data_IF_038332371728
#
_entry.id   IF_038332371728
#
_cell.length_a   1.000
_cell.length_b   1.000
_cell.length_c   1.000
_cell.angle_alpha   90.00
_cell.angle_beta   90.00
_cell.angle_gamma   90.00
#
_symmetry.space_group_name_H-M   'P 1'
#
loop_
_entity.id
_entity.type
_entity.pdbx_description
1 polymer ?
#
# COMPACT_ATOMS: atom_id res chain seq x y z
N UNK A 1 -4.77 18.38 -17.27
CA UNK A 1 -6.35 18.92 -17.80
C UNK A 1 -6.91 19.27 -16.58
N UNK A 2 -7.77 19.99 -16.41
CA UNK A 2 -8.55 21.07 -15.11
C UNK A 2 -9.56 19.84 -14.61
N UNK A 3 -9.59 18.89 -15.38
CA UNK A 3 -10.84 18.17 -14.67
C UNK A 3 -10.28 16.59 -13.60
N UNK A 4 -9.48 15.87 -14.41
CA UNK A 4 -9.20 14.88 -13.75
C UNK A 4 -8.12 14.85 -12.73
N UNK A 5 -6.88 15.84 -12.61
CA UNK A 5 -6.27 16.28 -11.72
C UNK A 5 -6.98 16.36 -10.86
N UNK A 6 -8.00 17.40 -10.15
CA UNK A 6 -8.40 17.35 -8.68
C UNK A 6 -9.16 16.12 -8.26
N UNK A 7 -9.27 14.94 -9.12
CA UNK A 7 -10.03 14.36 -9.03
C UNK A 7 -9.22 12.84 -8.69
N UNK A 8 -8.35 12.89 -9.10
CA UNK A 8 -6.87 11.57 -9.05
C UNK A 8 -7.31 10.68 -10.04
N UNK A 9 -8.19 11.28 -10.69
CA UNK A 9 -8.10 9.93 -11.94
C UNK A 9 -7.48 10.45 -13.37
N UNK A 10 -6.47 10.94 -12.85
CA UNK A 10 -5.51 11.29 -14.28
C UNK A 10 -4.41 9.92 -14.30
N UNK A 11 -4.72 8.88 -15.73
CA UNK A 11 -3.32 7.92 -15.56
C UNK A 11 -2.11 8.05 -14.87
N UNK A 12 -1.60 7.37 -14.70
CA UNK A 12 0.07 7.60 -13.96
C UNK A 12 0.64 6.48 -14.72
N UNK A 13 1.93 6.52 -15.72
CA UNK A 13 2.29 5.44 -16.15
C UNK A 13 3.17 4.64 -14.68
N UNK A 14 3.72 5.56 -13.74
CA UNK A 14 4.34 4.90 -12.65
C UNK A 14 3.53 3.91 -11.81
N UNK A 15 1.71 3.80 -11.72
CA UNK A 15 1.03 3.30 -11.66
C UNK A 15 0.34 2.04 -12.36
N UNK A 16 0.86 1.67 -13.54
CA UNK A 16 0.72 0.94 -14.55
C UNK A 16 -0.73 1.15 -15.36
N UNK A 17 -1.09 2.05 -14.40
CA UNK A 17 -2.81 2.52 -15.36
C UNK A 17 -2.17 2.58 -16.88
N UNK A 18 -0.99 3.59 -17.48
CA UNK A 18 -0.70 3.45 -18.81
C UNK A 18 0.55 2.65 -19.00
N UNK A 19 -0.10 1.20 -19.41
CA UNK A 19 0.51 0.33 -20.30
C UNK A 19 -0.30 -0.19 -21.31
N UNK A 20 0.78 -1.09 -22.35
CA UNK A 20 0.37 -1.15 -24.43
C UNK A 20 -1.13 -2.87 -24.01
N UNK A 21 -0.68 -3.30 -22.43
CA UNK A 21 -1.54 -4.56 -21.91
C UNK A 21 -2.37 -3.87 -20.75
N UNK A 22 -3.69 -3.35 -21.50
CA UNK A 22 -5.12 -3.06 -20.81
C UNK A 22 -5.72 -4.00 -20.26
N UNK A 23 -5.74 -5.37 -20.55
CA UNK A 23 -6.65 -6.63 -20.54
C UNK A 23 -5.77 -6.83 -18.46
N UNK A 24 -4.89 -7.04 -18.98
CA UNK A 24 -4.02 -7.24 -17.52
C UNK A 24 -4.42 -5.94 -16.39
N UNK A 25 -4.06 -4.76 -16.99
CA UNK A 25 -4.43 -3.79 -16.15
C UNK A 25 -6.16 -3.73 -15.61
N UNK A 26 -6.53 -3.97 -16.45
CA UNK A 26 -8.02 -3.69 -15.76
C UNK A 26 -8.57 -4.77 -15.27
N UNK A 27 -8.04 -6.09 -15.26
CA UNK A 27 -7.98 -7.22 -14.23
C UNK A 27 -7.54 -6.87 -12.54
N UNK A 28 -6.18 -6.36 -12.59
CA UNK A 28 -5.58 -5.68 -11.74
C UNK A 28 -6.22 -5.14 -10.73
N UNK A 29 -6.70 -3.92 -11.27
CA UNK A 29 -7.62 -2.56 -11.32
C UNK A 29 -8.76 -3.04 -10.32
N UNK A 30 -9.51 -4.50 -11.08
CA UNK A 30 -10.73 -5.02 -10.19
C UNK A 30 -10.57 -5.70 -9.31
N UNK A 31 -9.12 -6.28 -9.21
CA UNK A 31 -8.71 -7.20 -8.09
C UNK A 31 -8.35 -6.45 -6.99
N UNK A 32 -8.38 -4.83 -6.90
CA UNK A 32 -8.65 -4.46 -6.01
C UNK A 32 -7.33 -3.58 -5.31
N UNK A 33 -6.10 -3.99 -6.27
CA UNK A 33 -4.84 -2.82 -6.43
C UNK A 33 -4.92 -2.12 -5.72
N UNK A 34 -3.94 -1.74 -4.44
CA UNK A 34 -3.99 -0.36 -3.47
C UNK A 34 -2.88 -0.05 -3.84
N UNK A 35 -2.61 1.17 -4.05
CA UNK A 35 -1.68 2.26 -3.76
C UNK A 35 -0.84 2.57 -3.13
N UNK A 36 0.15 2.65 -3.21
CA UNK A 36 0.75 3.44 -1.63
C UNK A 36 1.93 4.34 -2.26
N UNK A 37 2.08 5.56 -1.64
CA UNK A 37 3.48 6.71 -2.43
C UNK A 37 3.84 6.63 -0.94
N UNK A 38 4.95 6.94 -0.85
CA UNK A 38 5.71 7.68 0.47
C UNK A 38 5.55 9.07 0.16
N UNK A 39 5.41 9.58 1.69
CA UNK A 39 5.33 11.46 1.65
C UNK A 39 6.49 12.10 2.03
N UNK A 40 6.47 12.14 2.12
CA UNK A 40 7.93 13.79 2.43
C UNK A 40 8.89 12.98 3.29
N UNK A 41 8.04 12.81 4.53
CA UNK A 41 8.42 12.23 5.46
C UNK A 41 9.11 11.01 5.33
N UNK A 42 9.09 10.25 4.49
CA UNK A 42 9.22 8.99 4.44
C UNK A 42 8.39 7.62 4.70
N UNK A 43 6.98 8.43 5.27
CA UNK A 43 6.13 7.47 5.78
C UNK A 43 5.01 6.98 4.79
N UNK A 44 4.72 5.82 4.71
CA UNK A 44 3.63 5.19 4.11
C UNK A 44 2.50 5.06 4.19
N UNK A 45 1.74 5.52 3.97
CA UNK A 45 -0.07 5.05 4.46
C UNK A 45 -0.65 4.42 3.54
N UNK A 46 -1.46 3.11 3.99
CA UNK A 46 -2.20 2.53 2.86
C UNK A 46 -3.13 1.93 3.76
N UNK A 47 -4.57 1.61 3.13
CA UNK A 47 -5.78 1.37 3.74
C UNK A 47 -5.42 -0.53 3.60
N UNK A 48 -5.63 -1.35 4.79
CA UNK A 48 -5.57 -2.72 4.43
C UNK A 48 -6.99 -3.24 4.66
N UNK A 49 -8.05 -2.86 4.31
CA UNK A 49 -8.89 -3.27 4.73
C UNK A 49 -10.06 -2.15 5.20
N UNK A 50 -11.49 -2.46 5.29
CA UNK A 50 -12.44 -2.30 6.72
C UNK A 50 -12.92 -2.89 7.53
N UNK A 51 -12.95 -2.49 8.62
CA UNK A 51 -13.46 -3.11 10.23
C UNK A 51 -14.88 -4.39 9.95
N UNK A 52 -15.08 -4.23 8.85
CA UNK A 52 -16.39 -5.17 8.04
C UNK A 52 -15.59 -6.41 7.81
N UNK A 53 -14.50 -6.41 7.65
CA UNK A 53 -13.78 -8.09 6.73
C UNK A 53 -13.45 -8.80 8.03
N UNK A 54 -13.34 -9.74 7.77
CA UNK A 54 -12.76 -10.65 8.77
C UNK A 54 -11.34 -10.70 8.76
N UNK A 55 -11.48 -11.56 10.47
CA UNK A 55 -9.51 -11.24 10.53
C UNK A 55 -8.78 -11.52 9.92
N UNK A 56 -8.85 -13.10 9.46
CA UNK A 56 -8.07 -13.64 8.92
C UNK A 56 -7.37 -12.68 7.28
N UNK A 57 -8.72 -12.36 6.72
CA UNK A 57 -8.13 -11.40 5.40
C UNK A 57 -7.62 -10.28 5.71
N UNK A 58 -8.29 -9.35 6.79
CA UNK A 58 -7.16 -8.33 7.43
C UNK A 58 -5.99 -8.90 7.54
N UNK A 59 -5.52 -10.10 8.71
CA UNK A 59 -3.94 -10.16 8.92
C UNK A 59 -3.18 -10.89 7.41
N UNK A 60 -4.15 -11.26 6.38
CA UNK A 60 -3.40 -11.55 5.35
C UNK A 60 -2.58 -10.37 4.22
N UNK A 61 -4.05 -9.29 4.41
CA UNK A 61 -3.47 -7.95 3.78
C UNK A 61 -2.42 -7.20 4.50
N UNK A 62 -2.43 -7.13 5.68
CA UNK A 62 -1.15 -7.04 6.26
C UNK A 62 -0.22 -7.19 6.38
N UNK A 63 -0.20 -8.63 5.95
CA UNK A 63 1.74 -9.70 5.66
C UNK A 63 1.57 -9.26 3.87
N UNK A 64 0.68 -9.37 3.37
CA UNK A 64 0.64 -8.84 1.96
C UNK A 64 1.49 -7.62 1.45
N UNK A 65 0.70 -6.79 2.35
CA UNK A 65 1.90 -5.13 2.22
C UNK A 65 2.67 -5.20 2.88
N UNK A 66 3.05 -5.27 3.55
CA UNK A 66 4.87 -5.26 4.19
C UNK A 66 5.51 -6.15 3.60
N UNK A 67 5.55 -7.37 3.16
CA UNK A 67 6.12 -8.07 1.78
C UNK A 67 6.33 -7.34 0.56
N UNK A 68 5.29 -6.36 0.23
CA UNK A 68 5.53 -5.42 -1.02
C UNK A 68 6.42 -4.58 -0.49
N UNK A 69 6.06 -3.70 0.28
CA UNK A 69 7.19 -3.03 0.89
C UNK A 69 8.65 -3.15 0.83
N UNK A 70 8.63 -4.23 1.81
CA UNK A 70 9.75 -5.00 1.86
C UNK A 70 11.25 -5.02 0.67
N UNK A 71 9.67 -5.40 -0.58
CA UNK A 71 10.39 -6.12 -1.95
C UNK A 71 10.78 -4.71 -3.05
N UNK A 72 9.67 -3.61 -2.46
CA UNK A 72 10.14 -2.26 -2.82
C UNK A 72 11.61 -1.75 -2.75
N UNK A 73 12.11 -2.01 -1.51
CA UNK A 73 13.04 -1.90 -1.02
C UNK A 73 14.78 -0.98 -1.90
N UNK A 74 14.84 -0.01 -2.24
CA UNK A 74 15.68 0.49 -2.94
C UNK A 74 17.10 0.21 -2.71
N UNK A 75 18.11 -0.38 -3.89
CA UNK A 75 19.33 -0.77 -3.63
C UNK A 75 20.13 0.55 -2.72
N UNK A 76 19.92 1.46 -2.68
CA UNK A 76 20.58 2.66 -1.93
C UNK A 76 20.58 2.55 -0.32
N UNK A 77 19.07 1.68 0.24
CA UNK A 77 18.55 1.80 1.24
C UNK A 77 19.90 0.83 2.47
N UNK A 78 20.63 1.49 3.26
CA UNK A 78 21.36 1.07 4.34
C UNK A 78 20.72 1.34 5.34
N UNK A 79 20.80 -0.45 6.46
CA UNK A 79 20.24 -0.74 7.92
C UNK A 79 18.72 -0.97 7.48
N UNK A 80 18.19 -1.20 8.83
CA UNK A 80 16.34 -1.63 8.66
C UNK A 80 15.67 -0.21 7.90
N UNK A 81 14.96 -1.12 6.99
CA UNK A 81 14.33 -0.47 5.80
C UNK A 81 12.63 0.16 6.50
N UNK A 82 12.58 -0.90 7.37
CA UNK A 82 10.88 -1.04 7.91
C UNK A 82 11.33 -0.18 9.43
N UNK A 83 11.12 0.68 9.93
CA UNK A 83 10.96 1.09 11.36
C UNK A 83 10.45 0.93 12.36
N UNK A 84 9.06 1.04 12.15
CA UNK A 84 8.26 0.95 12.73
C UNK A 84 6.56 0.56 11.91
N UNK A 85 5.84 -0.41 12.49
CA UNK A 85 4.27 -0.45 12.08
C UNK A 85 3.36 -0.06 13.08
N UNK A 86 2.18 0.69 12.62
CA UNK A 86 1.06 1.33 13.12
C UNK A 86 0.26 0.73 12.76
N UNK A 87 -0.96 -0.09 13.11
CA UNK A 87 -1.81 -0.28 12.62
C UNK A 87 -2.86 1.11 13.59
N UNK A 88 -4.08 1.40 12.74
CA UNK A 88 -4.70 2.19 13.07
C UNK A 88 -6.53 2.17 12.38
N UNK A 89 -7.18 2.39 13.26
CA UNK A 89 -9.03 2.57 12.36
C UNK A 89 -8.67 4.04 12.56
N UNK A 90 -9.68 4.52 11.37
CA UNK A 90 -9.78 5.59 10.84
C UNK A 90 -10.23 6.70 11.93
N UNK A 91 -10.75 6.29 13.37
CA UNK A 91 -11.43 6.73 14.34
C UNK A 91 -10.87 6.93 15.93
N UNK A 92 -9.78 5.26 15.51
CA UNK A 92 -9.09 4.78 16.79
C UNK A 92 -7.79 5.08 16.93
N UNK A 93 -7.33 5.16 18.89
CA UNK A 93 -5.91 4.67 18.75
C UNK A 93 -5.20 3.41 18.12
N UNK A 94 -3.71 4.13 17.72
CA UNK A 94 -3.06 3.15 16.42
C UNK A 94 -2.32 2.54 17.87
N UNK A 95 -2.70 1.30 17.16
CA UNK A 95 -1.54 -0.04 17.88
C UNK A 95 -0.14 -0.64 17.48
N UNK A 96 0.96 -0.46 18.03
CA UNK A 96 2.39 -0.34 17.26
C UNK A 96 2.15 -2.09 17.51
N UNK A 97 2.69 -2.72 15.85
CA UNK A 97 3.00 -3.86 15.98
C UNK A 97 4.76 -3.99 15.73
N UNK A 98 5.27 -5.53 16.19
CA UNK A 98 6.28 -5.81 15.97
C UNK A 98 6.46 -5.91 14.48
N UNK A 99 7.86 -5.39 13.81
CA UNK A 99 8.49 -5.35 12.82
C UNK A 99 8.99 -6.92 12.71
N UNK A 100 9.43 -7.58 13.58
CA UNK A 100 10.09 -8.92 13.33
C UNK A 100 9.34 -10.03 13.03
N UNK A 101 7.59 -9.88 13.76
CA UNK A 101 6.90 -11.05 13.55
C UNK A 101 5.67 -10.80 12.38
N UNK A 102 5.87 -9.68 11.70
CA UNK A 102 5.22 -9.13 10.51
C UNK A 102 5.96 -9.70 9.35
N UNK A 103 6.76 -9.91 9.47
CA UNK A 103 7.83 -10.69 8.41
C UNK A 103 7.90 -12.26 7.65
N UNK A 104 6.81 -12.73 8.73
CA UNK A 104 6.80 -14.52 8.65
C UNK A 104 5.14 -15.17 8.45
#
# INVERSE_FOLDING_TARGET
GKVLGPRGLMPNPKVGTVTPDVAKAVKDAKGGAVQFRVEKAGIIHAGVGKASFDEAAIAENVKAFIGAVAKAKPAGAKGTYIKKISLTSTMGPGVKIDVAEANA
#
